data_IF_537114452385
#
_entry.id   IF_537114452385
#
_cell.length_a   1.000
_cell.length_b   1.000
_cell.length_c   1.000
_cell.angle_alpha   90.00
_cell.angle_beta   90.00
_cell.angle_gamma   90.00
#
_symmetry.space_group_name_H-M   'P 1'
#
loop_
_entity.id
_entity.type
_entity.pdbx_description
1 polymer ?
#
# COMPACT_ATOMS: atom_id res chain seq x y z
N UNK A 1 25.18 3.05 -3.70
CA UNK A 1 23.92 2.72 -3.48
C UNK A 1 23.21 3.86 -4.28
N UNK A 2 22.44 3.45 -5.43
CA UNK A 2 21.94 4.36 -6.30
C UNK A 2 20.59 5.82 -5.70
N UNK A 3 20.46 6.67 -5.93
CA UNK A 3 19.33 7.63 -5.20
C UNK A 3 18.24 7.28 -5.80
N UNK A 4 18.29 6.17 -6.48
CA UNK A 4 17.06 5.96 -7.07
C UNK A 4 16.39 4.54 -6.40
N UNK A 5 17.02 3.86 -5.58
CA UNK A 5 16.73 2.93 -4.85
C UNK A 5 16.03 3.11 -3.72
N UNK A 6 15.84 4.20 -2.71
CA UNK A 6 14.70 4.36 -2.01
C UNK A 6 13.44 5.24 -2.83
N UNK A 7 13.55 5.66 -3.40
CA UNK A 7 12.39 6.39 -4.28
C UNK A 7 11.21 5.08 -4.51
N UNK A 8 12.58 4.01 -5.48
CA UNK A 8 11.32 2.93 -5.51
C UNK A 8 10.80 2.04 -4.78
N UNK A 9 11.12 2.26 -3.33
CA UNK A 9 10.64 1.45 -2.22
C UNK A 9 9.38 2.17 -2.02
N UNK A 10 8.84 3.87 -2.07
CA UNK A 10 8.50 4.45 -1.73
C UNK A 10 7.48 4.28 -2.94
N UNK A 11 7.48 4.12 -3.73
CA UNK A 11 6.62 3.87 -5.25
C UNK A 11 5.78 2.91 -4.80
N UNK A 12 6.71 1.87 -4.53
CA UNK A 12 6.12 0.30 -4.09
C UNK A 12 4.78 0.32 -3.06
N UNK A 13 5.15 1.20 -2.19
CA UNK A 13 4.33 1.34 -0.74
C UNK A 13 3.17 2.03 -1.06
N UNK A 14 2.85 3.33 -2.30
CA UNK A 14 2.27 3.60 -2.37
C UNK A 14 1.30 3.04 -3.64
N UNK A 15 1.81 1.89 -4.47
CA UNK A 15 0.98 1.36 -5.26
C UNK A 15 0.43 -0.10 -4.24
N UNK A 16 1.14 -0.40 -2.87
CA UNK A 16 0.37 -1.38 -2.37
C UNK A 16 -0.14 -0.71 -1.68
N UNK A 17 -0.66 0.62 -0.87
CA UNK A 17 -1.52 1.11 -0.20
C UNK A 17 -3.08 1.20 -1.04
N UNK A 18 -2.60 1.70 -2.41
CA UNK A 18 -3.69 2.28 -3.18
C UNK A 18 -4.44 1.41 -3.11
N UNK A 19 -4.28 -0.20 -3.84
CA UNK A 19 -4.67 -1.18 -3.97
C UNK A 19 -5.59 -1.81 -2.43
N UNK A 20 -4.72 -1.79 -1.27
CA UNK A 20 -5.39 -1.91 -0.06
C UNK A 20 -6.39 -1.02 0.37
N UNK A 21 -6.61 0.54 -0.23
CA UNK A 21 -7.90 0.99 0.18
C UNK A 21 -8.87 0.25 -0.85
N UNK A 22 -8.22 0.16 -2.02
CA UNK A 22 -9.68 -0.12 -3.47
C UNK A 22 -10.49 -1.58 -2.98
N UNK A 23 -9.15 -2.24 -2.51
CA UNK A 23 -9.86 -3.62 -1.99
C UNK A 23 -10.92 -3.22 -0.58
N UNK A 24 -10.14 -2.52 0.34
CA UNK A 24 -11.15 -2.43 1.63
C UNK A 24 -12.94 -1.88 1.05
N UNK A 25 -12.39 -0.47 0.33
CA UNK A 25 -13.96 -0.57 -0.19
C UNK A 25 -14.89 -1.18 -0.84
N UNK A 26 -13.78 -1.80 -1.98
CA UNK A 26 -14.77 -2.88 -2.33
C UNK A 26 -15.49 -3.85 -1.80
N UNK A 27 -14.49 -4.70 -0.90
CA UNK A 27 -14.96 -5.21 0.60
C UNK A 27 -16.46 -4.65 0.78
N UNK A 28 -16.31 -3.33 1.05
CA UNK A 28 -17.65 -2.44 1.62
C UNK A 28 -18.72 -2.51 1.15
N UNK A 29 -18.52 -2.51 -0.51
CA UNK A 29 -19.83 -2.60 -1.57
C UNK A 29 -19.24 -1.40 -1.76
N UNK A 30 -18.91 -0.37 -1.79
CA UNK A 30 -18.78 1.18 -1.78
C UNK A 30 -17.95 1.60 -3.44
N UNK A 31 -17.27 0.56 -4.07
CA UNK A 31 -16.67 1.13 -5.01
C UNK A 31 -16.45 -0.87 -5.94
N UNK A 32 -16.53 -0.70 -7.21
CA UNK A 32 -16.43 -1.73 -8.31
C UNK A 32 -17.70 -2.65 -8.47
N UNK A 33 -17.44 -3.59 -9.33
CA UNK A 33 -18.86 -4.43 -10.05
C UNK A 33 -19.22 -4.90 -8.97
N UNK A 34 -20.40 -5.11 -8.79
CA UNK A 34 -21.44 -6.35 -8.01
C UNK A 34 -20.78 -7.86 -8.54
N UNK A 35 -20.78 -8.07 -9.57
CA UNK A 35 -20.26 -9.33 -9.81
C UNK A 35 -18.82 -9.36 -9.39
N UNK A 36 -17.98 -8.89 -8.72
CA UNK A 36 -16.94 -9.36 -8.47
C UNK A 36 -16.69 -10.15 -7.34
N UNK A 37 -16.29 -10.99 -6.90
CA UNK A 37 -15.69 -11.84 -5.69
C UNK A 37 -15.29 -11.08 -4.51
N UNK A 38 -15.34 -9.70 -4.64
CA UNK A 38 -14.50 -9.14 -3.46
C UNK A 38 -15.96 -7.96 -3.05
N UNK A 39 -16.86 -7.98 -3.71
CA UNK A 39 -17.96 -6.86 -3.81
C UNK A 39 -18.81 -7.17 -2.46
N UNK A 40 -18.85 -6.45 -1.52
CA UNK A 40 -19.67 -6.57 -0.25
C UNK A 40 -18.92 -8.43 0.69
N UNK A 41 -18.22 -7.97 0.50
CA UNK A 41 -17.09 -9.28 1.02
C UNK A 41 -16.61 -9.05 2.28
N UNK A 42 -16.62 -9.58 3.51
CA UNK A 42 -15.82 -9.12 4.80
C UNK A 42 -14.79 -9.53 4.85
N UNK A 43 -14.18 -10.60 4.14
CA UNK A 43 -12.90 -10.87 4.52
C UNK A 43 -12.04 -9.95 3.71
N UNK A 44 -12.47 -9.54 2.36
CA UNK A 44 -12.15 -8.37 1.55
C UNK A 44 -11.79 -6.92 2.17
N UNK A 45 -12.75 -6.69 3.19
CA UNK A 45 -12.34 -5.38 4.06
C UNK A 45 -11.51 -5.58 4.87
N UNK A 46 -11.19 -7.02 5.60
CA UNK A 46 -10.01 -7.15 6.44
C UNK A 46 -9.05 -7.33 5.70
N UNK A 47 -8.71 -7.61 4.95
CA UNK A 47 -7.52 -8.06 3.25
C UNK A 47 -7.20 -6.80 2.74
N UNK A 48 -7.90 -6.05 2.64
CA UNK A 48 -7.95 -4.35 2.50
C UNK A 48 -6.85 -3.63 2.95
N UNK A 49 -7.56 -3.64 4.40
CA UNK A 49 -7.10 -3.16 6.14
C UNK A 49 -5.20 -3.85 6.31
N UNK A 50 -5.20 -4.79 5.88
CA UNK A 50 -4.07 -5.67 5.82
C UNK A 50 -3.14 -4.85 4.86
N UNK A 51 -3.21 -5.41 3.49
CA UNK A 51 -2.81 -4.46 2.75
C UNK A 51 -2.20 -3.16 2.71
N UNK A 52 -3.51 -2.15 3.27
CA UNK A 52 -2.87 -0.85 3.24
C UNK A 52 -1.83 -0.69 4.38
N UNK A 53 -1.79 -1.31 5.14
CA UNK A 53 -1.20 -1.47 6.95
C UNK A 53 0.34 -1.55 6.14
N UNK A 54 0.33 -2.89 5.17
CA UNK A 54 1.58 -3.31 4.46
C UNK A 54 2.66 -2.16 3.60
N UNK A 55 1.15 -1.21 2.88
CA UNK A 55 1.83 -0.42 1.84
C UNK A 55 2.45 0.94 2.81
N UNK A 56 1.91 1.26 4.15
CA UNK A 56 2.58 2.00 5.03
C UNK A 56 3.32 1.78 5.39
N UNK A 57 3.46 0.57 6.19
CA UNK A 57 5.37 0.17 6.46
C UNK A 57 6.19 0.46 5.40
N UNK A 58 6.06 -0.18 4.40
CA UNK A 58 6.82 -0.39 2.69
C UNK A 58 7.27 1.45 2.89
N UNK A 59 6.25 2.15 2.64
CA UNK A 59 6.89 3.61 2.74
C UNK A 59 8.15 4.13 3.52
N UNK A 60 7.17 3.81 4.80
CA UNK A 60 8.17 4.18 6.18
C UNK A 60 9.24 3.71 6.42
N UNK A 61 9.62 2.73 5.47
CA UNK A 61 11.17 1.88 5.48
C UNK A 61 11.69 2.81 4.45
N UNK A 62 10.82 3.07 3.39
CA UNK A 62 11.87 4.03 1.69
C UNK A 62 12.09 5.43 2.60
N UNK A 63 11.28 5.57 3.18
CA UNK A 63 12.00 7.27 4.19
C UNK A 63 13.13 6.84 5.05
N UNK A 64 12.74 6.18 5.77
CA UNK A 64 13.87 6.08 6.69
C UNK A 64 15.04 5.96 5.97
N UNK A 65 15.33 5.01 4.77
CA UNK A 65 16.64 4.18 4.38
C UNK A 65 17.24 5.61 3.13
N UNK A 66 15.85 6.45 2.78
CA UNK A 66 16.03 7.93 2.30
C UNK A 66 16.78 8.85 3.24
N UNK A 67 16.20 8.68 4.53
CA UNK A 67 16.85 9.37 5.72
C UNK A 67 18.37 9.26 5.96
N UNK A 68 18.33 7.92 6.09
CA UNK A 68 19.58 7.31 6.63
C UNK A 68 20.59 7.64 5.30
N UNK A 69 20.80 7.72 4.08
CA UNK A 69 21.80 7.63 3.68
C UNK A 69 21.86 9.45 3.09
N UNK A 70 21.23 10.37 3.28
CA UNK A 70 20.96 11.80 3.67
C UNK A 70 21.80 12.02 4.74
N UNK A 71 21.71 11.59 5.84
CA UNK A 71 22.54 12.13 6.79
C UNK A 71 23.90 11.44 6.70
N UNK A 72 24.17 10.43 6.28
CA UNK A 72 25.57 10.20 6.07
C UNK A 72 26.35 10.75 5.11
N UNK A 73 26.08 11.55 4.19
CA UNK A 73 26.46 12.16 3.31
C UNK A 73 26.84 13.89 3.59
#
# INVERSE_FOLDING_TARGET
>A
MTKKLPISIIVIGVIVLSFGIIFHLQGQGVIGPQESFMYENPNWITYGQQIAVIGILIIGVGIGVKIYFTKKR
#
